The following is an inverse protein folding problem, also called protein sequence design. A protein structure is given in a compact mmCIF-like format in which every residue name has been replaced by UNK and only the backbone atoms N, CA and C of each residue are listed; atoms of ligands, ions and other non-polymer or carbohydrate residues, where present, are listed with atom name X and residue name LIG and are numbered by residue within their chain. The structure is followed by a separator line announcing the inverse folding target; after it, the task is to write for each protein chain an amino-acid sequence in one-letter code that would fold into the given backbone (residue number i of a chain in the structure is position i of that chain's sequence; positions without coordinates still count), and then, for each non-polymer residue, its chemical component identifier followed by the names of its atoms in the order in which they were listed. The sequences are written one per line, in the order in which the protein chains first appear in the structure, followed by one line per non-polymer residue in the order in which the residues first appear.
data_IF_407886370817
#
_entry.id   IF_407886370817
#
_cell.length_a   1.000
_cell.length_b   1.000
_cell.length_c   1.000
_cell.angle_alpha   90.00
_cell.angle_beta   90.00
_cell.angle_gamma   90.00
#
_symmetry.space_group_name_H-M   'P 1'
#
loop_
_entity.id
_entity.type
_entity.pdbx_description
1 polymer ?
#
# COMPACT_ATOMS: atom_id res chain seq x y z
N UNK A 1 -3.87 53.22 -11.32
CA UNK A 1 -3.41 52.49 -10.14
C UNK A 1 -4.52 51.44 -9.68
N UNK A 2 -5.94 51.50 -9.95
CA UNK A 2 -6.67 50.32 -9.28
C UNK A 2 -6.99 49.64 -10.20
N UNK A 3 -7.31 49.71 -11.44
CA UNK A 3 -7.31 48.59 -12.69
C UNK A 3 -6.20 47.56 -12.70
N UNK A 4 -5.03 48.14 -12.35
CA UNK A 4 -3.50 47.31 -12.45
C UNK A 4 -3.66 46.25 -11.61
N UNK A 5 -4.00 46.99 -10.07
CA UNK A 5 -4.35 45.94 -8.90
C UNK A 5 -4.81 45.18 -8.83
N UNK A 6 -6.20 45.11 -9.44
CA UNK A 6 -7.19 44.24 -9.89
C UNK A 6 -6.72 43.10 -10.62
N UNK A 7 -6.05 43.15 -12.15
CA UNK A 7 -5.40 42.51 -12.89
C UNK A 7 -4.07 41.60 -12.48
N UNK A 8 -3.44 42.13 -11.59
CA UNK A 8 -2.56 41.41 -10.45
C UNK A 8 -3.18 40.76 -8.92
N UNK A 9 -4.13 40.87 -9.46
CA UNK A 9 -4.87 40.38 -7.82
C UNK A 9 -5.56 38.82 -8.21
N UNK A 10 -6.20 39.15 -9.36
CA UNK A 10 -6.99 38.36 -10.40
C UNK A 10 -5.81 36.86 -10.85
N UNK A 11 -4.42 37.68 -11.27
CA UNK A 11 -3.41 36.74 -11.53
C UNK A 11 -3.24 36.08 -10.58
N UNK A 12 -3.02 36.51 -9.71
CA UNK A 12 -2.43 36.43 -8.25
C UNK A 12 -3.75 34.65 -7.89
N UNK A 13 -4.58 35.06 -7.63
CA UNK A 13 -5.37 33.85 -7.34
C UNK A 13 -5.43 32.89 -8.77
N UNK A 14 -5.22 33.58 -10.09
CA UNK A 14 -5.43 32.40 -10.94
C UNK A 14 -4.05 31.43 -10.78
N UNK A 15 -2.93 31.50 -10.35
CA UNK A 15 -1.89 30.94 -10.09
C UNK A 15 -1.61 30.41 -8.76
N UNK A 16 -2.70 30.97 -7.57
CA UNK A 16 -2.38 29.70 -6.36
C UNK A 16 -3.80 28.91 -7.13
N UNK A 17 -4.54 28.94 -7.43
CA UNK A 17 -6.14 28.17 -8.03
C UNK A 17 -5.13 26.65 -9.26
N UNK A 18 -4.03 27.12 -9.91
CA UNK A 18 -3.56 25.86 -10.74
C UNK A 18 -2.39 25.66 -9.69
N UNK A 19 -1.82 26.13 -8.66
CA UNK A 19 -0.67 25.36 -7.82
C UNK A 19 -1.62 24.76 -6.60
N UNK A 20 -3.06 24.61 -6.31
CA UNK A 20 -3.42 24.28 -5.42
C UNK A 20 -3.77 22.80 -6.12
N UNK A 21 -4.43 23.12 -8.17
CA UNK A 21 -4.87 21.50 -8.38
C UNK A 21 -3.60 20.39 -8.64
N UNK A 22 -2.70 21.34 -8.80
CA UNK A 22 -0.96 20.34 -9.06
C UNK A 22 -0.87 19.85 -7.69
N UNK A 23 -0.32 20.16 -6.69
CA UNK A 23 -1.00 20.11 -5.08
C UNK A 23 -1.70 18.59 -5.04
N UNK A 24 -3.00 18.70 -5.37
CA UNK A 24 -4.35 18.04 -5.36
C UNK A 24 -3.94 16.79 -6.49
N UNK A 25 -3.50 17.22 -7.38
CA UNK A 25 -2.86 15.98 -8.51
C UNK A 25 -1.57 15.22 -8.16
N UNK A 26 -0.54 15.72 -7.40
CA UNK A 26 0.51 15.00 -6.92
C UNK A 26 -0.07 14.62 -5.88
N UNK A 27 -0.56 14.43 -5.03
CA UNK A 27 -1.22 14.03 -4.05
C UNK A 27 -1.79 12.94 -4.28
N UNK A 28 -2.90 13.21 -5.60
CA UNK A 28 -3.78 11.55 -5.36
C UNK A 28 -2.69 10.63 -6.22
N UNK A 29 -2.28 11.07 -7.19
CA UNK A 29 -0.73 10.26 -7.83
C UNK A 29 -0.41 9.39 -6.72
N UNK A 30 0.84 10.18 -5.64
CA UNK A 30 1.60 9.39 -4.58
C UNK A 30 0.83 8.91 -3.94
N UNK A 31 -0.49 8.82 -3.43
CA UNK A 31 -1.12 7.98 -2.56
C UNK A 31 -1.89 6.93 -3.37
N UNK A 32 -1.86 6.89 -4.72
CA UNK A 32 -2.08 5.50 -5.51
C UNK A 32 -1.28 4.47 -5.62
N UNK A 33 -0.01 5.26 -5.44
CA UNK A 33 1.55 4.29 -5.93
C UNK A 33 1.66 4.03 -4.58
N UNK A 34 1.32 4.35 -3.68
CA UNK A 34 1.65 3.88 -1.94
C UNK A 34 0.54 2.69 -1.84
N UNK A 35 -0.49 2.93 -2.14
CA UNK A 35 -1.63 2.56 -1.65
C UNK A 35 -1.73 1.17 -2.98
N UNK A 36 -1.45 1.08 -3.68
CA UNK A 36 -1.12 -0.37 -5.13
C UNK A 36 0.38 -1.03 -4.62
N UNK A 37 1.29 -0.29 -3.59
CA UNK A 37 2.70 -1.17 -3.21
C UNK A 37 2.46 -1.62 -1.88
N UNK A 38 1.67 -1.25 -0.85
CA UNK A 38 1.25 -1.23 0.17
C UNK A 38 -0.10 -2.53 0.13
N UNK A 39 -1.22 -2.58 -0.71
CA UNK A 39 -1.37 -3.65 -1.58
C UNK A 39 -1.16 -4.58 -2.13
N UNK A 40 -0.29 -4.80 -2.75
CA UNK A 40 0.48 -5.65 -3.37
C UNK A 40 1.19 -6.57 -2.65
N UNK A 41 1.99 -6.07 -1.51
CA UNK A 41 2.53 -6.49 0.02
C UNK A 41 1.33 -7.47 1.01
N UNK A 42 0.48 -6.53 1.06
CA UNK A 42 -0.65 -7.35 1.91
C UNK A 42 -1.03 -8.48 1.57
N UNK A 43 -1.45 -8.43 0.00
CA UNK A 43 -1.89 -9.50 -0.91
C UNK A 43 -0.40 -10.57 -0.93
N UNK A 44 0.22 -10.68 -1.07
CA UNK A 44 1.27 -11.35 -0.52
C UNK A 44 1.25 -12.46 0.34
N UNK A 45 1.40 -11.37 1.20
CA UNK A 45 1.52 -12.07 2.70
C UNK A 45 -0.39 -12.90 3.19
N UNK A 46 -1.05 -12.38 3.11
CA UNK A 46 -2.14 -12.79 3.05
C UNK A 46 -2.16 -13.90 2.08
N UNK A 47 -1.84 -14.04 1.35
CA UNK A 47 -2.01 -15.26 0.22
C UNK A 47 -0.81 -16.52 0.86
N UNK A 48 0.18 -15.95 1.27
CA UNK A 48 1.43 -16.76 2.11
C UNK A 48 0.79 -17.12 3.14
N UNK A 49 0.40 -16.54 3.91
CA UNK A 49 -0.39 -17.22 5.17
C UNK A 49 -1.86 -18.04 4.86
N UNK A 50 -2.62 -17.94 3.77
CA UNK A 50 -3.28 -19.03 3.13
C UNK A 50 -2.94 -20.17 2.90
N UNK A 51 -2.10 -20.41 2.01
CA UNK A 51 -1.37 -21.10 2.08
C UNK A 51 -0.46 -22.27 3.08
N UNK A 52 0.15 -21.73 4.09
CA UNK A 52 0.57 -21.82 5.17
C UNK A 52 -0.11 -22.78 6.26
N UNK A 53 -1.50 -21.99 6.03
CA UNK A 53 -2.63 -22.63 7.15
C UNK A 53 -3.12 -23.54 6.13
N UNK A 54 -3.09 -24.02 4.78
CA UNK A 54 -3.61 -24.95 4.39
C UNK A 54 -2.81 -26.24 4.11
N UNK A 55 -2.02 -26.00 4.22
CA UNK A 55 -0.89 -26.80 4.83
C UNK A 55 -0.65 -28.07 6.05
N UNK A 56 -0.81 -26.32 7.07
CA UNK A 56 -1.00 -26.94 7.86
C UNK A 56 -1.84 -27.91 8.36
N UNK A 57 -3.08 -27.93 7.94
CA UNK A 57 -4.70 -27.97 8.22
C UNK A 57 -4.05 -29.64 7.55
N UNK A 58 -3.74 -29.88 6.43
CA UNK A 58 -3.24 -31.25 5.92
C UNK A 58 -2.15 -32.10 6.91
N UNK A 59 -2.00 -31.44 7.83
CA UNK A 59 -0.58 -32.03 9.25
C UNK A 59 0.59 -32.05 8.04
N UNK A 60 1.12 -31.28 7.08
CA UNK A 60 2.14 -31.18 6.90
C UNK A 60 3.20 -30.94 7.82
N UNK A 61 4.06 -31.08 8.17
CA UNK A 61 5.52 -31.12 9.04
C UNK A 61 5.99 -29.39 8.83
N UNK A 62 6.32 -28.98 9.80
CA UNK A 62 7.12 -27.35 10.04
C UNK A 62 7.97 -27.69 9.12
N UNK A 63 8.96 -28.44 9.46
CA UNK A 63 10.07 -28.45 8.63
C UNK A 63 9.80 -28.63 7.18
N UNK A 64 9.27 -29.56 6.53
CA UNK A 64 9.07 -29.53 5.44
C UNK A 64 8.36 -28.18 4.87
N UNK A 65 7.73 -27.49 5.56
CA UNK A 65 7.08 -26.63 4.61
C UNK A 65 7.75 -25.50 4.55
N UNK A 66 8.61 -25.36 5.63
CA UNK A 66 9.63 -23.82 5.33
C UNK A 66 11.12 -24.32 4.58
N UNK A 67 10.98 -26.01 4.37
CA UNK A 67 12.25 -26.61 3.31
C UNK A 67 11.45 -25.90 1.92
N UNK A 68 10.38 -26.41 1.54
CA UNK A 68 10.03 -26.37 0.37
C UNK A 68 9.42 -24.67 0.43
N UNK A 69 8.86 -24.04 0.92
CA UNK A 69 8.51 -22.19 0.97
C UNK A 69 9.41 -21.82 0.97
N UNK A 70 10.06 -21.72 1.87
CA UNK A 70 11.47 -20.85 2.12
C UNK A 70 10.85 -19.45 2.84
N UNK A 71 10.02 -19.93 3.27
CA UNK A 71 9.53 -18.89 4.43
C UNK A 71 10.10 -18.89 5.88
N UNK A 72 10.01 -17.32 6.53
CA UNK A 72 10.68 -17.12 7.79
C UNK A 72 9.73 -18.25 8.94
N UNK A 73 10.13 -18.42 9.80
CA UNK A 73 9.95 -18.92 10.97
C UNK A 73 8.61 -18.35 11.66
N UNK A 74 8.51 -16.85 11.36
CA UNK A 74 7.90 -16.18 12.09
C UNK A 74 6.41 -16.16 11.17
N UNK A 75 6.07 -16.06 10.04
CA UNK A 75 5.16 -16.03 8.79
C UNK A 75 4.39 -17.78 9.55
N UNK A 76 4.96 -18.76 9.60
CA UNK A 76 4.63 -19.82 9.66
C UNK A 76 4.06 -20.07 11.43
N UNK A 77 4.91 -19.42 12.60
CA UNK A 77 3.89 -19.11 13.45
C UNK A 77 2.66 -18.21 13.32
N UNK A 78 2.77 -16.76 12.84
CA UNK A 78 1.20 -16.05 12.39
C UNK A 78 0.32 -17.19 11.49
N UNK A 79 0.66 -18.21 10.58
CA UNK A 79 -0.52 -19.27 10.33
C UNK A 79 -0.93 -20.08 11.31
N UNK A 80 0.21 -20.56 12.21
CA UNK A 80 -0.59 -22.06 13.27
C UNK A 80 -1.70 -21.06 14.57
N UNK A 81 -1.23 -19.91 14.49
CA UNK A 81 -1.81 -19.12 15.44
C UNK A 81 -3.37 -18.22 14.82
N UNK A 82 -3.48 -18.57 13.53
CA UNK A 82 -5.02 -18.09 12.65
C UNK A 82 -5.45 -19.89 12.30
N UNK A 83 -5.37 -21.08 13.11
CA UNK A 83 -5.87 -21.98 13.09
C UNK A 83 -6.44 -22.73 14.30
N UNK A 84 -5.97 -21.82 15.34
CA UNK A 84 -6.45 -22.17 16.79
C UNK A 84 -7.33 -20.93 17.28
#
# INVERSE_FOLDING_TARGET
ELYQQIKEEEKEVIVMCESLDRMREKARSEGMILGRRDGLIQGEEKAELRILTNLLKKGISDSYILEITGVSSELLMKAKQSIH
#
